data_IF_225661603955
#
_entry.id   IF_225661603955
#
_cell.length_a   1.000
_cell.length_b   1.000
_cell.length_c   1.000
_cell.angle_alpha   90.00
_cell.angle_beta   90.00
_cell.angle_gamma   90.00
#
_symmetry.space_group_name_H-M   'P 1'
#
loop_
_entity.id
_entity.type
_entity.pdbx_description
1 polymer ?
#
# COMPACT_ATOMS: atom_id res chain seq x y z
N UNK A 1 32.47 43.64 7.87
CA UNK A 1 33.28 43.48 6.11
C UNK A 1 31.91 42.61 5.76
N UNK A 2 31.71 43.49 4.91
CA UNK A 2 30.65 42.96 3.53
C UNK A 2 30.46 41.36 2.56
N UNK A 3 29.30 41.14 1.92
CA UNK A 3 29.80 40.80 0.92
C UNK A 3 29.24 39.34 1.02
N UNK A 4 28.33 38.46 1.05
CA UNK A 4 28.05 37.92 -0.04
C UNK A 4 28.57 36.66 -0.43
N UNK A 5 28.37 35.51 -0.69
CA UNK A 5 28.93 34.07 -1.69
C UNK A 5 27.34 33.70 -2.20
N UNK A 6 26.84 34.24 -3.38
CA UNK A 6 26.97 33.55 -4.76
C UNK A 6 26.59 31.94 -4.54
N UNK A 7 25.07 31.91 -4.99
CA UNK A 7 24.63 31.19 -5.94
C UNK A 7 25.63 30.08 -6.62
N UNK A 8 25.34 29.32 -7.25
CA UNK A 8 24.82 28.26 -8.22
C UNK A 8 24.33 27.22 -8.14
N UNK A 9 23.56 27.80 -9.44
CA UNK A 9 21.97 27.03 -9.95
C UNK A 9 22.42 26.09 -11.00
N UNK A 10 22.27 24.85 -11.11
CA UNK A 10 22.92 23.79 -11.56
C UNK A 10 21.63 23.23 -12.45
N UNK A 11 20.45 24.26 -13.09
CA UNK A 11 19.86 23.23 -14.14
C UNK A 11 20.53 22.55 -14.84
N UNK A 12 19.97 21.30 -15.27
CA UNK A 12 20.54 20.60 -16.47
C UNK A 12 19.65 20.29 -17.43
N UNK A 13 19.49 20.60 -19.03
CA UNK A 13 18.08 20.77 -19.73
C UNK A 13 17.90 19.22 -19.95
N UNK A 14 16.98 19.45 -20.35
CA UNK A 14 16.09 18.28 -21.29
C UNK A 14 16.34 18.41 -22.97
N UNK A 15 17.05 17.68 -23.39
CA UNK A 15 16.67 18.06 -24.86
C UNK A 15 16.48 16.14 -25.70
N UNK A 16 15.36 15.94 -26.24
CA UNK A 16 15.19 16.23 -27.69
C UNK A 16 15.63 14.48 -28.17
N UNK A 17 14.70 13.73 -28.87
CA UNK A 17 13.48 13.92 -29.74
C UNK A 17 13.15 12.62 -30.46
N UNK A 18 12.20 12.48 -30.99
CA UNK A 18 11.58 12.04 -32.00
C UNK A 18 10.48 11.40 -32.60
N UNK A 19 9.64 12.04 -34.05
CA UNK A 19 8.81 11.92 -34.69
C UNK A 19 7.32 11.36 -34.32
N UNK A 20 6.41 12.16 -35.01
CA UNK A 20 5.39 12.38 -35.77
C UNK A 20 4.82 11.10 -36.17
N UNK A 21 3.62 11.00 -35.89
CA UNK A 21 2.35 9.64 -36.80
C UNK A 21 0.94 10.46 -37.26
N UNK A 22 1.08 11.30 -38.09
CA UNK A 22 -0.67 11.41 -38.61
C UNK A 22 -1.74 11.67 -38.23
N UNK A 23 -2.28 12.60 -37.90
CA UNK A 23 -3.91 12.94 -37.66
C UNK A 23 -4.67 12.82 -39.06
N UNK A 24 -5.44 11.60 -39.17
CA UNK A 24 -6.69 11.12 -39.84
C UNK A 24 -8.30 11.59 -39.59
N UNK A 25 -8.27 12.87 -40.62
CA UNK A 25 -9.96 13.85 -39.99
C UNK A 25 -10.81 13.07 -40.67
N UNK A 26 -11.98 12.34 -40.39
CA UNK A 26 -13.34 12.10 -40.32
C UNK A 26 -14.05 12.42 -39.11
N UNK A 27 -15.00 13.31 -39.03
CA UNK A 27 -15.71 13.84 -37.89
C UNK A 27 -16.95 13.12 -38.74
N UNK A 28 -17.86 12.74 -37.87
CA UNK A 28 -19.67 12.62 -37.94
C UNK A 28 -19.79 12.20 -35.96
N UNK A 29 -20.39 12.99 -35.48
CA UNK A 29 -21.12 13.24 -34.02
C UNK A 29 -21.99 11.94 -34.13
N UNK A 30 -22.12 11.87 -33.08
CA UNK A 30 -22.99 11.91 -31.87
C UNK A 30 -22.86 11.45 -30.58
N UNK A 31 -22.64 12.89 -30.19
CA UNK A 31 -22.34 13.16 -28.96
C UNK A 31 -23.63 12.51 -27.75
N UNK A 32 -23.40 11.67 -27.70
CA UNK A 32 -24.67 11.05 -26.35
C UNK A 32 -23.71 11.68 -24.85
N UNK A 33 -24.23 12.87 -24.87
CA UNK A 33 -24.06 13.16 -23.21
C UNK A 33 -24.44 12.24 -22.10
N UNK A 34 -24.21 11.54 -21.66
CA UNK A 34 -25.23 10.92 -20.05
C UNK A 34 -23.38 10.20 -19.61
N UNK A 35 -23.90 10.67 -18.28
CA UNK A 35 -23.00 9.72 -17.27
C UNK A 35 -22.59 8.76 -17.11
N UNK A 36 -21.96 7.90 -17.87
CA UNK A 36 -21.87 6.74 -17.49
C UNK A 36 -21.32 6.20 -15.91
N UNK A 37 -22.63 5.73 -15.52
CA UNK A 37 -22.52 5.25 -14.28
C UNK A 37 -21.22 4.20 -14.25
N UNK A 38 -20.56 4.44 -13.84
CA UNK A 38 -19.14 3.23 -13.57
C UNK A 38 -19.77 1.96 -12.73
N UNK A 39 -20.35 1.03 -13.20
CA UNK A 39 -20.85 -0.01 -12.59
C UNK A 39 -19.25 -0.90 -12.69
N UNK A 40 -18.93 -0.21 -10.96
CA UNK A 40 -18.35 -1.07 -9.86
C UNK A 40 -18.48 -2.21 -9.36
N UNK A 41 -19.88 -2.24 -9.69
CA UNK A 41 -20.86 -4.13 -9.44
C UNK A 41 -20.17 -4.80 -9.88
N UNK A 42 -19.00 -4.96 -10.53
CA UNK A 42 -18.80 -6.39 -11.32
C UNK A 42 -16.86 -6.69 -11.07
N UNK A 43 -16.67 -5.73 -9.86
CA UNK A 43 -15.58 -5.84 -9.34
C UNK A 43 -15.91 -7.24 -8.50
N UNK A 44 -15.22 -8.24 -8.52
CA UNK A 44 -15.25 -9.49 -7.72
C UNK A 44 -14.61 -9.01 -6.23
N UNK A 45 -16.02 -8.31 -5.63
CA UNK A 45 -15.41 -7.73 -4.09
C UNK A 45 -14.89 -9.10 -3.31
N UNK A 46 -14.52 -10.02 -3.78
CA UNK A 46 -13.79 -11.00 -2.95
C UNK A 46 -12.27 -11.06 -3.61
N UNK A 47 -11.68 -9.91 -4.73
CA UNK A 47 -10.26 -10.54 -4.97
C UNK A 47 -9.28 -9.89 -3.10
N UNK A 48 -8.86 -10.92 -3.38
CA UNK A 48 -7.84 -10.26 -1.47
C UNK A 48 -7.18 -9.33 -2.09
N UNK A 49 -7.27 -7.81 -1.59
CA UNK A 49 -6.23 -6.43 -1.94
C UNK A 49 -4.98 -6.77 -1.60
N UNK A 50 -4.19 -7.16 -2.21
CA UNK A 50 -2.46 -7.08 -2.16
C UNK A 50 -2.30 -6.37 -0.72
N UNK A 51 -2.83 -5.59 -0.57
CA UNK A 51 -2.22 -4.26 0.17
C UNK A 51 -2.53 -4.53 1.96
N UNK A 52 -1.12 -5.17 1.98
CA UNK A 52 -0.45 -5.31 2.93
C UNK A 52 -0.49 -6.14 4.66
N UNK A 53 0.13 -7.52 4.15
CA UNK A 53 0.27 -8.19 5.69
C UNK A 53 1.06 -7.55 6.76
N UNK A 54 1.67 -6.55 6.09
CA UNK A 54 3.08 -5.59 7.13
C UNK A 54 2.32 -4.53 7.08
N UNK A 55 1.18 -3.59 6.60
CA UNK A 55 0.62 -2.04 6.69
C UNK A 55 0.30 -2.02 8.27
N UNK A 56 -0.17 -3.09 9.26
CA UNK A 56 -0.23 -2.86 10.45
C UNK A 56 0.64 -3.01 11.72
N UNK A 57 1.96 -2.99 10.74
CA UNK A 57 3.04 -3.51 11.65
C UNK A 57 3.83 -1.94 11.15
N UNK A 58 3.80 -0.96 10.45
CA UNK A 58 4.23 -0.11 10.57
C UNK A 58 3.90 1.01 11.75
N UNK A 59 5.15 1.87 12.03
CA UNK A 59 5.22 2.51 13.26
C UNK A 59 4.34 3.84 13.14
N UNK A 60 3.57 4.07 11.99
CA UNK A 60 2.72 5.23 11.84
C UNK A 60 1.01 4.36 11.78
N UNK A 61 1.31 3.59 11.76
CA UNK A 61 -0.50 2.76 11.46
C UNK A 61 -1.14 3.21 12.73
N UNK A 62 -2.48 3.61 12.46
CA UNK A 62 -3.43 4.03 13.71
C UNK A 62 -4.37 2.77 13.55
N UNK A 63 -4.08 2.55 15.00
CA UNK A 63 -5.42 1.29 14.70
C UNK A 63 -6.71 1.91 15.19
N UNK A 64 -7.10 3.10 15.35
CA UNK A 64 -8.48 3.47 15.45
C UNK A 64 -9.23 3.78 13.55
N UNK A 65 -8.34 3.78 13.06
CA UNK A 65 -8.43 4.22 11.67
C UNK A 65 -9.13 2.87 10.89
N UNK A 66 -9.09 1.79 11.42
CA UNK A 66 -9.45 0.27 10.85
C UNK A 66 -10.91 0.08 11.43
N UNK A 67 -11.64 -0.62 10.88
CA UNK A 67 -13.04 -1.28 10.78
C UNK A 67 -12.61 -2.63 11.89
N UNK A 68 -13.47 -2.33 12.98
CA UNK A 68 -14.02 -3.73 13.94
C UNK A 68 -13.21 -4.51 13.74
N UNK A 69 -14.18 -5.46 12.32
CA UNK A 69 -13.74 -6.75 12.18
C UNK A 69 -11.98 -6.92 11.33
N UNK A 70 -11.86 -5.55 10.97
CA UNK A 70 -10.36 -5.92 10.65
C UNK A 70 -9.82 -6.03 11.69
N UNK A 71 -9.68 -5.07 12.59
CA UNK A 71 -9.02 -5.16 13.84
C UNK A 71 -8.76 -6.34 14.70
N UNK A 72 -10.35 -7.11 14.84
CA UNK A 72 -10.28 -8.59 15.02
C UNK A 72 -9.62 -9.49 13.94
N UNK A 73 -9.43 -9.39 12.90
CA UNK A 73 -8.48 -10.72 11.94
C UNK A 73 -7.13 -10.21 12.34
N UNK A 74 -6.37 -9.22 12.36
CA UNK A 74 -5.16 -8.60 12.78
C UNK A 74 -5.06 -9.65 14.22
N UNK A 75 -5.67 -9.05 15.21
CA UNK A 75 -5.55 -9.93 16.63
C UNK A 75 -5.29 -11.30 16.25
N UNK A 76 -6.72 -11.77 15.86
CA UNK A 76 -6.61 -13.67 15.65
C UNK A 76 -5.31 -13.66 14.94
N UNK A 77 -4.49 -13.38 13.65
CA UNK A 77 -3.65 -13.41 13.01
C UNK A 77 -2.25 -13.05 13.72
N UNK A 78 -2.33 -12.96 14.63
CA UNK A 78 -1.21 -12.98 15.91
C UNK A 78 -1.46 -13.60 17.67
N UNK A 79 -2.38 -13.92 16.95
CA UNK A 79 -2.91 -15.40 18.10
C UNK A 79 -3.24 -14.48 19.27
N UNK A 80 -3.52 -13.79 19.47
CA UNK A 80 -4.31 -12.66 20.57
C UNK A 80 -5.47 -13.01 20.83
N UNK A 81 -6.28 -13.87 21.95
CA UNK A 81 -7.10 -14.65 22.46
C UNK A 81 -8.03 -13.08 23.24
N UNK A 82 -9.56 -12.61 22.44
CA UNK A 82 -10.11 -11.94 23.01
C UNK A 82 -11.61 -12.60 23.34
N UNK A 83 -12.45 -12.06 23.97
CA UNK A 83 -13.67 -13.04 24.17
C UNK A 83 -14.87 -12.19 23.65
N UNK A 84 -14.65 -11.60 22.32
CA UNK A 84 -15.62 -10.91 21.56
C UNK A 84 -16.77 -9.99 21.92
N UNK A 85 -16.46 -9.69 23.34
CA UNK A 85 -17.65 -8.84 24.29
C UNK A 85 -16.83 -7.23 24.36
N UNK A 86 -15.74 -7.19 23.63
CA UNK A 86 -14.82 -5.99 23.97
C UNK A 86 -15.17 -4.76 22.90
N UNK A 87 -15.01 -3.85 23.39
CA UNK A 87 -15.18 -2.52 22.53
C UNK A 87 -13.63 -2.13 21.94
N UNK A 88 -13.95 -1.19 20.88
CA UNK A 88 -13.00 -0.82 19.81
C UNK A 88 -12.29 -0.65 20.58
N UNK A 89 -12.22 0.40 21.62
CA UNK A 89 -11.27 0.81 22.31
C UNK A 89 -10.00 -0.35 23.11
N UNK A 90 -10.88 -1.45 23.80
CA UNK A 90 -10.08 -2.59 24.26
C UNK A 90 -9.22 -3.54 23.03
N UNK A 91 -9.62 -3.64 21.98
CA UNK A 91 -8.70 -4.26 20.91
C UNK A 91 -7.89 -3.44 20.42
N UNK A 92 -8.14 -1.73 20.63
CA UNK A 92 -6.98 -0.98 20.36
C UNK A 92 -5.74 -1.26 21.63
N UNK A 93 -6.41 -1.15 22.71
CA UNK A 93 -5.49 -1.42 23.79
C UNK A 93 -4.47 -2.71 23.69
N UNK A 94 -5.11 -4.20 23.28
CA UNK A 94 -4.72 -5.42 23.38
C UNK A 94 -3.47 -5.39 22.15
N UNK A 95 -4.18 -4.30 20.94
CA UNK A 95 -2.94 -4.39 19.49
C UNK A 95 -1.93 -3.19 19.77
N UNK A 96 -1.73 -2.11 20.65
CA UNK A 96 -0.65 -1.75 20.98
C UNK A 96 0.07 -2.44 22.48
N UNK A 97 -0.67 -3.22 23.65
CA UNK A 97 0.31 -4.01 24.25
C UNK A 97 0.96 -5.32 23.41
N UNK A 98 0.73 -6.11 22.27
CA UNK A 98 0.93 -7.13 22.25
C UNK A 98 1.78 -6.79 20.68
N UNK A 99 0.93 -6.48 19.75
CA UNK A 99 1.78 -6.11 18.60
C UNK A 99 2.60 -4.87 18.19
N UNK A 100 2.48 -4.15 18.81
CA UNK A 100 3.31 -3.07 18.56
C UNK A 100 4.71 -3.53 18.82
N UNK A 101 5.04 -4.05 20.32
CA UNK A 101 6.32 -4.20 20.30
C UNK A 101 6.97 -5.37 19.33
N UNK A 102 6.43 -6.35 18.94
CA UNK A 102 6.69 -7.24 18.19
C UNK A 102 6.75 -7.28 16.52
N UNK A 103 6.28 -6.22 16.09
CA UNK A 103 6.20 -5.52 14.68
C UNK A 103 7.64 -4.96 14.56
N UNK A 104 8.89 -4.44 15.59
CA UNK A 104 9.78 -4.27 15.01
C UNK A 104 10.85 -5.91 14.65
N UNK A 105 10.34 -6.67 15.37
CA UNK A 105 10.81 -7.95 15.19
C UNK A 105 10.58 -8.57 13.82
N UNK A 106 8.85 -8.38 13.47
CA UNK A 106 8.14 -8.94 12.57
C UNK A 106 9.38 -8.61 11.27
N UNK A 107 9.80 -7.22 11.71
CA UNK A 107 10.19 -6.63 10.14
C UNK A 107 11.33 -6.55 9.77
N UNK A 108 12.09 -6.53 10.46
CA UNK A 108 13.35 -7.52 11.01
C UNK A 108 13.51 -8.89 10.39
N UNK A 109 12.73 -9.71 10.86
CA UNK A 109 12.69 -11.46 10.30
C UNK A 109 12.28 -11.18 8.72
N UNK A 110 11.47 -10.50 8.38
CA UNK A 110 10.81 -10.11 7.34
C UNK A 110 11.86 -10.23 6.15
N UNK A 111 12.59 -8.95 6.77
CA UNK A 111 14.18 -8.15 5.45
C UNK A 111 14.96 -9.58 5.61
N UNK A 112 15.39 -10.44 6.95
CA UNK A 112 16.37 -11.09 7.03
C UNK A 112 15.93 -12.67 5.64
N UNK A 113 14.92 -12.70 5.39
CA UNK A 113 14.49 -13.65 4.58
C UNK A 113 14.89 -13.41 3.18
N UNK A 114 15.95 -14.25 2.92
CA UNK A 114 16.76 -13.90 1.04
C UNK A 114 16.03 -14.97 0.60
N UNK A 115 15.54 -15.09 -0.59
CA UNK A 115 15.21 -16.64 -1.22
C UNK A 115 16.80 -16.60 -1.29
N UNK A 116 16.90 -17.87 -1.58
CA UNK A 116 17.88 -18.66 -2.20
C UNK A 116 17.68 -18.99 -3.93
N UNK A 117 18.96 -18.37 -4.39
CA UNK A 117 18.61 -18.58 -6.17
C UNK A 117 18.37 -19.62 -6.39
N UNK A 118 18.91 -20.86 -5.83
CA UNK A 118 19.48 -22.05 -6.05
C UNK A 118 17.75 -22.34 -6.50
N UNK A 119 17.94 -23.37 -7.78
CA UNK A 119 16.41 -24.19 -8.41
C UNK A 119 16.01 -24.94 -7.02
N UNK A 120 14.76 -25.33 -7.39
CA UNK A 120 14.20 -26.29 -6.19
C UNK A 120 14.57 -27.76 -6.88
N UNK A 121 15.07 -28.53 -5.88
CA UNK A 121 15.89 -29.40 -6.27
C UNK A 121 15.61 -30.45 -5.53
N UNK A 122 13.93 -31.91 -6.16
CA UNK A 122 13.92 -32.69 -5.35
C UNK A 122 14.55 -33.86 -4.91
N UNK A 123 14.96 -33.78 -3.45
CA UNK A 123 15.84 -34.81 -2.71
C UNK A 123 14.85 -36.03 -3.00
N UNK A 124 14.84 -37.00 -3.90
CA UNK A 124 14.56 -38.26 -3.94
C UNK A 124 15.22 -39.22 -2.75
#
# INVERSE_FOLDING_TARGET
MCTESKLIHTELEISEADATGAIGKDGCGKEVNGPVPDDHSRLLENMPSQFNDVYHLMPDFAPTAIKLPALRNILCRHNIVYNGKETKADLVNLFNKYIKPKAAAILAAIEAVERPEEDIVDVR
#
